data_IF_248196800957
#
_entry.id   IF_248196800957
#
_cell.length_a   1.000
_cell.length_b   1.000
_cell.length_c   1.000
_cell.angle_alpha   90.00
_cell.angle_beta   90.00
_cell.angle_gamma   90.00
#
_symmetry.space_group_name_H-M   'P 1'
#
loop_
_entity.id
_entity.type
_entity.pdbx_description
1 polymer ?
#
# COMPACT_ATOMS: atom_id res chain seq x y z
N UNK A 1 7.27 -10.59 -0.63
CA UNK A 1 5.75 -10.00 -1.22
C UNK A 1 6.03 -9.01 -0.46
N UNK A 2 5.81 -7.72 -0.07
CA UNK A 2 5.16 -6.72 0.99
C UNK A 2 3.81 -6.76 0.97
N UNK A 3 3.15 -7.42 1.46
CA UNK A 3 1.96 -7.40 1.99
C UNK A 3 1.43 -6.79 3.38
N UNK A 4 0.85 -5.37 2.42
CA UNK A 4 0.63 -4.67 3.97
C UNK A 4 1.42 -3.15 3.64
N UNK A 5 1.03 -2.47 2.98
CA UNK A 5 0.95 -0.95 2.92
C UNK A 5 0.10 -0.27 3.86
N UNK A 6 0.21 0.08 4.47
CA UNK A 6 -0.69 0.92 5.84
C UNK A 6 -0.11 2.11 5.27
N UNK A 7 -0.09 3.21 4.51
CA UNK A 7 0.26 4.02 4.07
C UNK A 7 -0.46 5.15 4.71
N UNK A 8 -0.03 5.04 5.92
CA UNK A 8 -0.81 6.62 6.37
C UNK A 8 -0.06 7.72 6.56
N UNK A 9 -0.51 8.51 5.12
CA UNK A 9 0.05 9.85 4.97
C UNK A 9 -1.33 10.90 5.82
N UNK A 10 -0.79 11.60 6.69
CA UNK A 10 -2.08 12.25 7.40
C UNK A 10 -2.61 12.96 6.93
N UNK A 11 -2.35 13.18 5.81
CA UNK A 11 -3.18 14.13 4.99
C UNK A 11 -4.45 13.57 3.77
N UNK A 12 -4.04 12.21 3.49
CA UNK A 12 -5.03 11.72 2.90
C UNK A 12 -6.19 10.47 3.12
N UNK A 13 -7.15 10.38 3.61
CA UNK A 13 -8.06 10.07 3.89
C UNK A 13 -8.66 8.57 3.11
N UNK A 14 -8.21 7.38 3.91
CA UNK A 14 -8.26 5.94 3.13
C UNK A 14 -9.32 5.98 2.51
N UNK A 15 -9.41 6.01 1.06
CA UNK A 15 -10.53 5.43 0.34
C UNK A 15 -10.84 3.63 -0.40
N UNK A 16 -9.46 3.12 -0.39
CA UNK A 16 -9.65 1.97 -0.34
C UNK A 16 -8.86 0.88 0.57
N UNK A 17 -9.17 -0.17 1.12
CA UNK A 17 -8.15 -1.08 1.67
C UNK A 17 -7.99 -2.50 1.03
N UNK A 18 -6.40 -3.22 0.63
CA UNK A 18 -6.22 -4.26 0.11
C UNK A 18 -6.20 -5.38 1.25
N UNK A 19 -6.36 -6.52 1.28
CA UNK A 19 -6.52 -7.59 1.95
C UNK A 19 -5.79 -8.75 1.14
N UNK A 20 -4.22 -9.39 1.15
CA UNK A 20 -3.54 -10.35 0.75
C UNK A 20 -3.70 -11.73 1.89
N UNK A 21 -4.31 -12.69 1.35
CA UNK A 21 -4.05 -13.88 1.98
C UNK A 21 -3.62 -15.13 1.43
N UNK A 22 -2.31 -15.75 1.89
CA UNK A 22 -1.71 -16.99 0.87
C UNK A 22 -2.74 -18.53 1.38
N UNK A 23 -3.14 -18.84 0.71
CA UNK A 23 -3.61 -20.23 1.02
C UNK A 23 -2.58 -21.15 1.14
N UNK A 24 -2.34 -21.97 1.93
CA UNK A 24 -1.52 -23.46 2.30
C UNK A 24 -2.01 -24.71 2.57
N UNK A 25 -1.38 -25.66 2.01
CA UNK A 25 -1.93 -27.14 2.77
C UNK A 25 -0.58 -27.02 3.07
N UNK A 26 -0.24 -27.22 4.45
CA UNK A 26 1.21 -27.90 5.13
C UNK A 26 1.86 -26.90 4.71
N UNK A 27 2.97 -27.44 3.69
CA UNK A 27 3.93 -26.55 2.78
C UNK A 27 3.88 -25.85 1.91
N UNK A 28 2.68 -26.64 1.26
CA UNK A 28 2.61 -26.16 0.10
C UNK A 28 1.65 -24.98 -0.74
N UNK A 29 2.30 -24.23 -1.37
CA UNK A 29 1.24 -22.88 -1.38
C UNK A 29 0.59 -23.00 -2.60
N UNK A 30 -1.04 -22.82 -2.48
CA UNK A 30 -2.08 -23.49 -3.41
C UNK A 30 -2.97 -22.17 -4.01
N UNK A 31 -2.42 -20.79 -3.59
CA UNK A 31 -2.87 -19.75 -3.75
C UNK A 31 -2.81 -18.19 -3.10
N UNK A 32 -3.05 -16.99 -3.48
CA UNK A 32 -3.42 -16.30 -2.76
C UNK A 32 -4.94 -15.80 -3.39
N UNK A 33 -5.92 -15.28 -1.68
CA UNK A 33 -6.66 -14.78 -2.24
C UNK A 33 -6.44 -12.57 -1.88
N UNK A 34 -7.31 -12.31 -2.60
CA UNK A 34 -7.34 -10.57 -2.98
C UNK A 34 -8.44 -10.51 -2.32
N UNK A 35 -8.94 -9.56 -0.91
CA UNK A 35 -9.72 -9.01 -0.80
C UNK A 35 -9.60 -7.27 -0.53
N UNK A 36 -10.46 -6.73 -1.40
CA UNK A 36 -10.55 -5.14 -1.81
C UNK A 36 -11.56 -4.80 -0.96
N UNK A 37 -11.72 -3.90 -0.45
CA UNK A 37 -12.79 -3.05 0.07
C UNK A 37 -12.34 -1.82 -0.51
N UNK A 38 -13.30 -0.84 -1.08
CA UNK A 38 -13.85 0.11 -1.18
C UNK A 38 -14.77 1.01 -1.15
N UNK A 39 -14.24 2.60 -0.76
CA UNK A 39 -15.77 3.17 -0.12
C UNK A 39 -16.05 4.27 -1.51
N UNK A 40 -17.24 3.44 -1.73
CA UNK A 40 -17.50 4.41 -2.96
C UNK A 40 -18.27 5.02 -2.74
N UNK A 41 -19.65 5.03 -1.63
CA UNK A 41 -20.82 6.12 -2.34
C UNK A 41 -20.82 6.22 -0.33
N UNK A 42 -20.48 7.19 0.34
CA UNK A 42 -20.63 7.28 1.78
C UNK A 42 -21.66 8.89 2.11
N UNK A 43 -22.38 8.44 2.98
CA UNK A 43 -22.76 9.64 3.66
C UNK A 43 -21.68 10.21 4.38
N UNK A 44 -21.40 12.12 4.43
CA UNK A 44 -20.53 12.51 5.08
C UNK A 44 -20.50 12.40 7.11
N UNK A 45 -21.80 11.94 7.16
CA UNK A 45 -22.10 11.88 8.66
C UNK A 45 -21.60 10.70 8.99
N UNK A 46 -21.61 9.89 8.22
CA UNK A 46 -21.07 8.65 8.75
C UNK A 46 -19.27 8.47 8.56
N UNK A 47 -18.83 9.58 7.78
CA UNK A 47 -17.02 9.47 8.04
C UNK A 47 -16.99 9.90 9.38
N UNK A 48 -17.74 10.92 9.19
CA UNK A 48 -17.54 11.80 11.06
C UNK A 48 -17.60 10.88 12.18
N UNK A 49 -18.16 9.58 11.90
CA UNK A 49 -17.90 8.63 12.98
C UNK A 49 -17.11 7.68 13.27
N UNK A 50 -16.17 7.75 12.24
CA UNK A 50 -15.04 6.48 11.98
C UNK A 50 -13.57 7.60 12.55
N UNK A 51 -13.20 6.85 13.75
CA UNK A 51 -12.03 6.97 14.55
C UNK A 51 -10.78 7.03 13.88
N UNK A 52 -10.87 6.53 12.13
CA UNK A 52 -9.49 6.48 11.67
C UNK A 52 -9.73 7.37 9.87
N UNK A 53 -8.79 8.34 9.58
CA UNK A 53 -8.92 9.34 8.78
C UNK A 53 -9.43 8.11 7.14
N UNK A 54 -11.08 8.85 7.02
CA UNK A 54 -11.44 7.69 5.73
C UNK A 54 -12.65 8.37 4.76
N UNK A 55 -12.16 8.25 3.56
CA UNK A 55 -13.27 9.49 2.59
C UNK A 55 -13.70 8.52 1.63
N UNK A 56 -14.42 8.76 0.79
CA UNK A 56 -15.27 7.77 -0.35
C UNK A 56 -14.84 8.74 -1.84
N UNK A 57 -15.21 7.69 -2.77
CA UNK A 57 -15.02 8.35 -4.32
C UNK A 57 -16.09 8.96 -4.57
N UNK A 58 -17.19 9.16 -3.96
CA UNK A 58 -18.58 10.03 -4.06
C UNK A 58 -17.90 11.44 -3.38
N UNK A 59 -17.64 11.18 -2.35
CA UNK A 59 -16.78 12.58 -1.85
C UNK A 59 -15.96 13.44 -3.20
N UNK A 60 -14.85 12.71 -3.30
CA UNK A 60 -13.51 12.77 -4.19
C UNK A 60 -14.03 13.44 -5.40
N UNK A 61 -15.08 12.83 -6.21
CA UNK A 61 -15.47 13.27 -7.50
C UNK A 61 -16.77 13.76 -7.76
N UNK A 62 -17.51 14.20 -6.77
CA UNK A 62 -18.75 15.29 -6.29
C UNK A 62 -19.61 14.98 -6.74
N UNK A 63 -19.96 13.37 -6.93
CA UNK A 63 -21.30 12.57 -7.29
C UNK A 63 -21.12 11.42 -6.85
N UNK A 64 -22.21 10.60 -7.20
CA UNK A 64 -22.70 9.34 -6.58
C UNK A 64 -21.79 8.27 -7.96
N UNK A 65 -21.26 7.07 -7.44
CA UNK A 65 -20.20 5.93 -8.37
C UNK A 65 -21.27 5.01 -8.38
N UNK A 66 -21.48 4.94 -9.83
CA UNK A 66 -22.08 3.33 -10.24
C UNK A 66 -21.26 2.36 -9.60
N UNK A 67 -21.97 1.59 -8.76
CA UNK A 67 -21.01 0.28 -8.14
C UNK A 67 -20.26 -0.74 -9.00
N UNK A 68 -21.76 -1.34 -10.10
CA UNK A 68 -21.30 -2.08 -11.09
C UNK A 68 -20.26 -1.47 -11.91
N UNK A 69 -20.21 -0.43 -12.54
CA UNK A 69 -19.24 -0.27 -13.53
C UNK A 69 -18.17 0.15 -13.12
N UNK A 70 -17.81 0.71 -11.88
CA UNK A 70 -16.63 0.03 -11.13
C UNK A 70 -15.93 -0.51 -10.70
N UNK A 71 -16.34 -1.46 -10.46
CA UNK A 71 -16.38 -2.91 -10.36
C UNK A 71 -15.92 -3.98 -11.70
N UNK A 72 -17.14 -3.23 -12.68
CA UNK A 72 -16.22 -3.87 -13.96
C UNK A 72 -15.06 -3.63 -14.60
N UNK A 73 -14.77 -2.31 -14.49
CA UNK A 73 -13.89 -1.67 -15.05
C UNK A 73 -12.37 -1.90 -13.94
N UNK A 74 -12.59 -1.84 -12.43
CA UNK A 74 -11.38 -2.56 -11.63
C UNK A 74 -10.99 -3.70 -12.12
N UNK A 75 -12.26 -4.82 -12.21
CA UNK A 75 -11.86 -6.06 -12.82
C UNK A 75 -10.99 -6.32 -13.90
N UNK A 76 -11.36 -5.57 -15.23
CA UNK A 76 -11.12 -4.95 -16.28
C UNK A 76 -9.49 -4.46 -16.57
N UNK A 77 -9.27 -3.63 -15.58
CA UNK A 77 -7.79 -3.15 -15.42
C UNK A 77 -6.90 -3.83 -14.43
N UNK A 78 -7.50 -4.55 -13.64
CA UNK A 78 -6.68 -5.95 -13.17
C UNK A 78 -6.24 -6.78 -13.98
N UNK A 79 -7.40 -7.45 -14.77
CA UNK A 79 -6.80 -8.64 -15.49
C UNK A 79 -5.82 -8.09 -16.27
N UNK A 80 -5.94 -7.07 -17.22
CA UNK A 80 -4.78 -6.40 -18.28
C UNK A 80 -3.85 -6.24 -17.86
N UNK A 81 -3.86 -6.07 -16.39
CA UNK A 81 -2.36 -6.19 -15.53
C UNK A 81 -1.85 -7.35 -15.11
N UNK A 82 -2.63 -8.07 -14.61
CA UNK A 82 -2.11 -9.71 -14.30
C UNK A 82 -1.85 -10.46 -15.42
N UNK A 83 -2.05 -10.51 -16.67
CA UNK A 83 -1.64 -11.30 -17.60
C UNK A 83 -0.40 -11.22 -18.18
N UNK A 84 0.12 -10.16 -18.33
CA UNK A 84 1.40 -9.76 -18.32
C UNK A 84 2.39 -9.61 -17.19
N UNK A 85 2.09 -9.51 -16.15
CA UNK A 85 2.64 -9.90 -15.03
C UNK A 85 2.89 -11.57 -14.52
N UNK A 86 1.97 -12.37 -15.06
CA UNK A 86 1.99 -13.42 -14.70
C UNK A 86 3.17 -14.21 -15.93
N UNK A 87 2.98 -13.99 -16.81
CA UNK A 87 4.19 -14.11 -18.08
C UNK A 87 5.43 -13.61 -17.91
N UNK A 88 5.87 -11.87 -17.48
CA UNK A 88 6.77 -11.30 -17.33
C UNK A 88 7.86 -10.89 -15.55
N UNK A 89 6.54 -11.34 -14.65
CA UNK A 89 6.97 -11.09 -13.17
C UNK A 89 6.78 -9.66 -13.19
N UNK A 90 7.28 -9.03 -11.75
CA UNK A 90 7.41 -7.62 -11.57
C UNK A 90 7.83 -7.02 -12.15
N UNK A 91 9.47 -7.05 -12.80
CA UNK A 91 9.77 -6.12 -13.96
C UNK A 91 8.68 -5.18 -14.94
N UNK A 92 7.16 -6.23 -14.67
CA UNK A 92 6.38 -5.07 -16.06
C UNK A 92 5.72 -4.08 -15.32
N UNK A 93 5.71 -4.35 -14.28
CA UNK A 93 4.64 -3.60 -13.15
C UNK A 93 5.35 -2.29 -12.73
N UNK A 94 7.11 -3.33 -12.38
CA UNK A 94 7.78 -2.31 -11.68
C UNK A 94 8.17 -0.60 -11.74
N UNK A 95 7.88 0.17 -12.77
CA UNK A 95 8.08 1.37 -13.41
C UNK A 95 6.43 2.16 -12.63
N UNK A 96 5.43 1.28 -12.68
CA UNK A 96 4.16 2.16 -12.45
C UNK A 96 3.86 1.90 -11.38
N UNK A 97 4.22 0.88 -10.56
CA UNK A 97 4.35 0.24 -8.89
C UNK A 97 5.09 1.64 -8.64
N UNK A 98 6.38 1.73 -8.65
CA UNK A 98 7.10 2.62 -8.31
C UNK A 98 6.80 4.34 -8.15
N UNK A 99 6.03 4.29 -9.59
CA UNK A 99 5.29 5.87 -9.85
C UNK A 99 4.51 6.12 -8.46
N UNK A 100 3.51 5.63 -8.11
CA UNK A 100 2.21 5.36 -7.22
C UNK A 100 2.76 5.09 -5.72
N UNK A 101 3.88 4.41 -5.99
CA UNK A 101 4.37 4.47 -4.14
C UNK A 101 4.90 5.43 -3.79
N UNK A 102 3.88 6.24 -2.93
CA UNK A 102 3.94 7.56 -2.49
C UNK A 102 5.31 7.61 -1.03
N UNK A 103 5.34 6.55 -0.38
CA UNK A 103 6.72 6.88 0.64
C UNK A 103 8.02 6.59 -0.60
N UNK A 104 7.88 6.70 -1.79
CA UNK A 104 9.37 6.36 -2.35
C UNK A 104 9.83 7.99 -2.16
N UNK A 105 11.68 8.12 -1.57
CA UNK A 105 11.93 9.41 -1.33
C UNK A 105 11.91 9.76 -0.19
N UNK A 106 10.80 9.40 0.44
CA UNK A 106 10.72 9.80 2.33
C UNK A 106 11.29 9.01 3.16
N UNK A 107 11.99 9.68 3.78
CA UNK A 107 12.17 8.85 5.51
C UNK A 107 11.03 7.94 6.01
N UNK A 108 11.39 6.78 6.30
CA UNK A 108 10.33 5.56 6.57
C UNK A 108 10.93 4.87 7.91
N UNK A 109 10.45 4.59 8.61
CA UNK A 109 10.39 3.28 9.18
C UNK A 109 9.94 1.68 8.89
N UNK A 110 9.87 1.06 8.79
CA UNK A 110 9.90 -0.65 8.83
C UNK A 110 9.99 -1.39 9.61
N UNK A 111 8.81 -1.73 10.41
CA UNK A 111 8.81 -2.68 11.49
C UNK A 111 8.71 -3.91 10.56
N UNK A 112 9.84 -4.78 11.12
CA UNK A 112 9.75 -6.65 10.73
C UNK A 112 9.97 -7.27 12.17
N UNK A 113 9.11 -8.42 12.18
CA UNK A 113 9.34 -9.43 13.32
C UNK A 113 10.62 -9.73 14.00
N UNK A 114 11.93 -9.49 13.14
CA UNK A 114 12.84 -9.05 14.00
C UNK A 114 13.37 -7.87 14.67
N UNK A 115 12.10 -6.51 14.46
CA UNK A 115 12.64 -5.58 15.17
C UNK A 115 12.43 -4.25 13.96
N UNK A 116 12.82 -2.91 14.06
CA UNK A 116 12.71 -1.80 13.42
C UNK A 116 13.97 -1.39 12.35
N UNK A 117 13.39 -0.84 11.29
CA UNK A 117 14.75 -0.30 10.78
C UNK A 117 13.94 1.07 10.24
N UNK A 118 15.07 2.01 10.42
CA UNK A 118 14.91 3.31 10.14
C UNK A 118 15.40 3.87 8.52
N UNK A 119 15.09 4.27 7.77
CA UNK A 119 16.28 4.87 6.69
C UNK A 119 15.33 5.76 5.39
N UNK A 120 15.68 6.12 4.47
CA UNK A 120 14.51 6.53 3.30
C UNK A 120 14.64 5.59 2.45
N UNK A 121 13.44 5.53 1.99
CA UNK A 121 12.61 4.48 1.07
C UNK A 121 13.34 4.55 -0.31
N UNK A 122 14.27 4.15 -0.90
CA UNK A 122 15.25 4.99 -2.18
C UNK A 122 14.81 3.88 -3.27
N UNK A 123 14.28 2.47 -3.32
CA UNK A 123 13.71 1.94 -4.66
C UNK A 123 13.07 0.51 -4.31
N UNK A 124 12.49 0.25 -5.59
CA UNK A 124 11.88 -0.81 -5.28
C UNK A 124 12.54 -1.48 -6.15
N UNK A 125 13.36 -2.65 -5.49
CA UNK A 125 13.80 -3.97 -6.90
C UNK A 125 13.30 -4.53 -7.76
N UNK A 126 13.36 -5.07 -8.89
CA UNK A 126 13.27 -5.73 -9.72
C UNK A 126 12.87 -7.19 -9.14
N UNK A 127 13.05 -7.65 -7.96
CA UNK A 127 12.60 -8.45 -7.30
C UNK A 127 10.87 -8.22 -6.34
N UNK A 128 10.89 -6.59 -6.46
CA UNK A 128 9.27 -5.96 -6.04
C UNK A 128 10.16 -6.11 -3.74
N UNK A 129 11.72 -6.08 -4.13
CA UNK A 129 11.82 -5.68 -2.41
C UNK A 129 12.45 -4.25 -2.50
N UNK A 130 11.57 -3.65 -0.85
CA UNK A 130 11.91 -2.15 -0.62
C UNK A 130 13.87 -2.38 -1.02
N UNK A 131 14.30 -0.66 -1.40
CA UNK A 131 15.48 -0.77 -0.85
C UNK A 131 15.68 0.50 0.23
N UNK A 132 16.02 0.12 0.89
CA UNK A 132 15.93 0.92 2.76
C UNK A 132 17.41 1.71 2.64
N UNK A 133 17.58 2.93 1.99
CA UNK A 133 18.79 3.92 2.53
C UNK A 133 19.03 4.32 3.88
N UNK A 134 20.01 3.53 4.90
CA UNK A 134 19.89 3.97 6.34
C UNK A 134 20.91 4.99 6.31
N UNK A 135 20.92 5.61 7.85
CA UNK A 135 21.41 7.03 7.72
C UNK A 135 22.74 7.16 7.74
N UNK A 136 23.46 6.06 8.13
CA UNK A 136 24.78 5.79 8.24
C UNK A 136 25.13 4.95 6.48
N UNK A 137 24.60 5.70 5.61
CA UNK A 137 24.86 5.86 3.84
C UNK A 137 24.95 3.75 3.17
N UNK A 138 24.64 3.17 4.35
CA UNK A 138 24.08 1.41 3.46
C UNK A 138 22.91 1.21 3.36
N UNK A 139 23.10 0.88 2.42
CA UNK A 139 21.63 0.09 1.69
C UNK A 139 21.03 -1.44 2.04
N UNK A 140 20.13 -1.56 2.28
CA UNK A 140 19.47 -2.82 2.91
C UNK A 140 18.36 -3.02 2.24
N UNK A 141 18.00 -4.49 1.55
CA UNK A 141 16.85 -5.17 0.90
C UNK A 141 15.85 -5.50 1.76
N UNK A 142 14.54 -4.93 1.90
CA UNK A 142 13.75 -5.47 2.71
C UNK A 142 12.30 -5.99 2.11
N UNK A 143 12.14 -7.19 2.24
CA UNK A 143 11.45 -8.01 1.28
C UNK A 143 9.81 -8.38 2.28
N UNK A 144 10.04 -8.10 3.58
CA UNK A 144 9.00 -8.12 4.36
C UNK A 144 8.63 -7.13 5.75
N UNK A 145 7.68 -6.76 5.94
CA UNK A 145 7.42 -5.86 6.75
C UNK A 145 6.32 -4.74 6.62
N UNK A 146 6.30 -3.72 7.52
CA UNK A 146 5.15 -2.80 7.50
C UNK A 146 5.39 -1.56 7.62
N UNK A 147 5.15 -0.66 6.61
CA UNK A 147 5.89 0.66 6.45
C UNK A 147 5.31 1.61 7.07
N UNK A 148 5.63 2.82 7.47
CA UNK A 148 5.11 3.94 8.36
C UNK A 148 5.78 5.02 8.28
N UNK A 149 5.53 6.03 8.05
CA UNK A 149 6.06 7.64 7.94
C UNK A 149 6.89 7.58 9.18
N UNK A 150 8.04 7.97 9.33
CA UNK A 150 8.94 8.81 10.29
C UNK A 150 8.64 10.14 10.37
N UNK A 151 7.96 10.06 12.03
CA UNK A 151 7.64 11.96 11.93
C UNK A 151 8.52 13.09 11.80
N UNK A 152 8.34 13.84 11.67
CA UNK A 152 9.32 14.73 10.66
C UNK A 152 10.29 14.97 12.09
N UNK A 153 11.36 14.63 11.96
CA UNK A 153 12.10 14.96 13.96
C UNK A 153 11.64 16.29 14.00
N UNK A 154 11.13 16.62 15.05
CA UNK A 154 11.07 18.08 15.76
C UNK A 154 9.81 18.11 16.48
N UNK A 155 9.16 17.37 17.10
CA UNK A 155 8.32 18.05 18.05
C UNK A 155 8.44 17.25 19.54
N UNK A 156 9.16 16.96 20.31
CA UNK A 156 9.03 15.89 21.72
C UNK A 156 7.87 17.20 22.43
N UNK A 157 6.56 16.33 22.73
CA UNK A 157 5.62 17.30 23.01
C UNK A 157 6.12 17.05 24.86
N UNK A 158 6.80 18.38 25.05
CA UNK A 158 6.63 18.81 26.63
C UNK A 158 6.06 18.58 27.02
N UNK A 159 6.04 17.75 28.24
CA UNK A 159 5.33 17.33 29.32
C UNK A 159 4.03 18.46 30.13
#
# INVERSE_FOLDING_TARGET
IFLGVDYLDHEVDDVARLLAQAVTSGEDFLGLVLGLGVNLNLDPTILAGIDQPATALNLLWGGPVDRDTFRDDLLHRFFAAYGPFLQRGFPEIRTTFARRCGFLGEPIEVRLPSGTLEGTAEDIDAGGALILRRRDGGTERVTLGEVFDLPASGVSPVN
#
